data_IF_721815278567
#
_entry.id   IF_721815278567
#
_cell.length_a   1.000
_cell.length_b   1.000
_cell.length_c   1.000
_cell.angle_alpha   90.00
_cell.angle_beta   90.00
_cell.angle_gamma   90.00
#
_symmetry.space_group_name_H-M   'P 1'
#
loop_
_entity.id
_entity.type
_entity.pdbx_description
1 polymer ?
#
# COMPACT_ATOMS: atom_id res chain seq x y z
N UNK A 1 -15.74 -11.46 15.54
CA UNK A 1 -15.38 -9.79 15.29
C UNK A 1 -14.32 -9.86 15.11
N UNK A 2 -14.53 -9.05 14.25
CA UNK A 2 -13.27 -7.88 13.74
C UNK A 2 -13.50 -6.62 14.34
N UNK A 3 -12.12 -6.36 14.90
CA UNK A 3 -12.15 -4.71 15.62
C UNK A 3 -11.11 -3.98 13.97
N UNK A 4 -11.43 -2.50 14.37
CA UNK A 4 -10.76 -1.44 13.56
C UNK A 4 -10.30 -0.58 14.40
N UNK A 5 -8.98 0.11 14.65
CA UNK A 5 -8.59 1.35 15.20
C UNK A 5 -7.75 2.15 13.77
N UNK A 6 -7.81 3.37 14.23
CA UNK A 6 -6.80 4.09 13.22
C UNK A 6 -6.66 5.60 13.90
N UNK A 7 -5.41 5.86 13.51
CA UNK A 7 -4.19 7.09 13.93
C UNK A 7 -3.72 7.25 12.61
N UNK A 8 -3.05 8.72 12.71
CA UNK A 8 -2.15 8.94 11.81
C UNK A 8 -0.87 7.96 12.22
N UNK A 9 0.00 7.89 10.62
CA UNK A 9 1.17 6.78 10.55
C UNK A 9 2.05 6.78 10.73
N UNK A 10 2.65 7.88 11.29
CA UNK A 10 3.50 8.42 12.18
C UNK A 10 3.57 7.69 13.63
N UNK A 11 2.20 8.01 14.04
CA UNK A 11 1.83 7.10 15.57
C UNK A 11 1.53 5.86 15.55
N UNK A 12 1.87 5.33 14.67
CA UNK A 12 1.84 3.52 14.65
C UNK A 12 3.02 3.40 15.42
N UNK A 13 4.37 4.45 15.67
CA UNK A 13 4.93 3.94 16.78
C UNK A 13 4.31 3.64 18.35
N UNK A 14 3.61 4.22 18.56
CA UNK A 14 2.97 4.15 19.97
C UNK A 14 1.88 2.57 19.98
N UNK A 15 1.93 2.16 18.54
CA UNK A 15 0.69 0.82 18.44
C UNK A 15 1.70 -0.08 18.20
N UNK A 16 3.39 -0.17 18.52
CA UNK A 16 3.28 -0.88 17.72
C UNK A 16 3.67 -2.57 18.58
N UNK A 17 3.71 -2.27 20.39
CA UNK A 17 2.94 -3.37 20.95
C UNK A 17 1.93 -4.06 20.93
N UNK A 18 0.72 -3.56 20.33
CA UNK A 18 -0.12 -3.48 20.10
C UNK A 18 -1.17 -4.57 18.62
N UNK A 19 0.02 -4.00 17.86
CA UNK A 19 0.37 -4.25 16.39
C UNK A 19 1.04 -6.29 16.59
N UNK A 20 2.65 -6.08 17.60
CA UNK A 20 2.81 -7.16 17.83
C UNK A 20 2.51 -8.37 18.67
N UNK A 21 0.67 -7.74 19.53
CA UNK A 21 0.38 -8.70 20.50
C UNK A 21 -0.86 -9.51 19.62
N UNK A 22 -1.04 -8.75 18.32
CA UNK A 22 -2.78 -9.12 17.36
C UNK A 22 -1.61 -10.07 16.67
N UNK A 23 -0.27 -9.87 16.10
CA UNK A 23 0.09 -11.06 15.24
C UNK A 23 0.02 -11.98 16.51
N UNK A 24 0.73 -12.06 17.27
CA UNK A 24 1.40 -13.31 18.29
C UNK A 24 -0.27 -13.96 18.47
N UNK A 25 -1.68 -13.40 18.91
CA UNK A 25 -2.42 -13.78 18.72
C UNK A 25 -3.52 -14.54 17.83
N UNK A 26 -2.81 -13.57 16.56
CA UNK A 26 -3.16 -14.36 15.38
C UNK A 26 -5.04 -13.45 15.18
N UNK A 27 -5.17 -12.21 15.64
CA UNK A 27 -6.21 -11.86 15.81
C UNK A 27 -6.36 -10.77 14.51
N UNK A 28 -7.45 -10.38 13.70
CA UNK A 28 -7.50 -9.84 12.38
C UNK A 28 -7.86 -8.31 12.74
N UNK A 29 -7.38 -7.76 13.33
CA UNK A 29 -7.35 -6.61 14.05
C UNK A 29 -6.73 -5.70 12.57
N UNK A 30 -7.67 -4.56 12.06
CA UNK A 30 -7.16 -3.93 11.02
C UNK A 30 -6.77 -2.54 11.63
N UNK A 31 -5.72 -1.91 11.39
CA UNK A 31 -4.74 -0.63 11.54
C UNK A 31 -5.05 0.01 10.56
N UNK A 32 -5.79 1.11 10.78
CA UNK A 32 -5.62 2.04 9.69
C UNK A 32 -5.16 3.18 10.01
N UNK A 33 -4.13 3.46 9.26
CA UNK A 33 -3.26 4.45 9.25
C UNK A 33 -3.03 5.41 7.89
N UNK A 34 -3.15 6.73 8.58
CA UNK A 34 -3.76 8.01 7.24
C UNK A 34 -2.27 8.69 7.53
N UNK A 35 -2.26 9.80 6.44
CA UNK A 35 -0.77 10.39 6.49
C UNK A 35 0.37 9.70 6.07
N UNK A 36 0.35 9.01 4.86
CA UNK A 36 1.83 8.40 4.87
C UNK A 36 2.72 9.30 3.94
N UNK A 37 3.70 9.09 4.39
CA UNK A 37 4.84 9.77 4.24
C UNK A 37 4.95 11.05 3.21
N UNK A 38 4.51 10.54 2.03
CA UNK A 38 5.17 11.01 0.96
C UNK A 38 3.95 12.69 0.76
N UNK A 39 2.63 12.35 1.04
CA UNK A 39 1.86 13.52 0.73
C UNK A 39 0.99 14.41 2.32
N UNK A 40 1.93 14.31 3.17
CA UNK A 40 1.42 15.01 4.11
C UNK A 40 1.22 16.36 4.61
N UNK A 41 2.12 17.06 3.73
CA UNK A 41 1.49 18.44 3.70
C UNK A 41 2.12 19.62 4.75
N UNK A 42 1.52 20.74 5.20
CA UNK A 42 1.48 21.62 6.00
C UNK A 42 1.77 20.79 7.67
N UNK A 43 1.18 19.67 8.07
CA UNK A 43 1.29 19.12 9.08
C UNK A 43 2.58 19.26 10.12
N UNK A 44 3.37 19.46 8.82
CA UNK A 44 4.91 19.12 9.54
C UNK A 44 5.83 17.66 9.72
N UNK A 45 7.23 17.94 10.54
CA UNK A 45 7.70 17.03 10.93
C UNK A 45 7.23 15.76 12.39
N UNK A 46 6.69 16.32 12.93
CA UNK A 46 5.77 15.55 13.99
C UNK A 46 4.85 14.87 13.46
N UNK A 47 4.26 14.83 12.58
CA UNK A 47 3.12 14.08 11.93
C UNK A 47 3.39 13.27 10.45
N UNK A 48 5.02 13.40 10.56
CA UNK A 48 5.85 12.90 8.97
C UNK A 48 6.36 11.38 9.62
N UNK A 49 5.46 10.55 8.83
CA UNK A 49 6.37 9.56 8.91
C UNK A 49 7.82 9.43 8.08
N UNK A 50 8.87 8.51 8.82
CA UNK A 50 9.77 8.45 7.79
C UNK A 50 10.44 7.00 7.81
N UNK A 51 10.83 6.48 9.06
CA UNK A 51 11.18 5.03 9.08
C UNK A 51 9.97 3.98 9.38
N UNK A 52 8.52 4.51 9.47
CA UNK A 52 7.54 3.42 9.75
C UNK A 52 7.24 2.84 8.72
N UNK A 53 7.47 3.24 7.38
CA UNK A 53 6.98 1.94 6.26
C UNK A 53 8.28 0.76 6.67
N UNK A 54 9.23 1.41 7.27
CA UNK A 54 10.19 0.10 7.11
C UNK A 54 10.26 -0.89 8.22
N UNK A 55 9.73 -0.50 9.09
CA UNK A 55 9.34 -0.61 10.39
C UNK A 55 8.06 -1.88 10.26
N UNK A 56 6.96 -1.42 9.83
CA UNK A 56 5.89 -2.44 9.60
C UNK A 56 6.44 -3.28 8.49
N UNK A 57 6.70 -3.41 7.85
CA UNK A 57 7.43 -3.99 6.64
C UNK A 57 8.37 -4.86 6.95
N UNK A 58 9.19 -4.98 7.74
CA UNK A 58 10.29 -5.93 8.75
C UNK A 58 9.33 -6.82 9.55
N UNK A 59 8.00 -6.25 10.26
CA UNK A 59 6.81 -6.74 10.84
C UNK A 59 6.56 -7.71 9.91
N UNK A 60 6.17 -7.27 9.31
CA UNK A 60 5.31 -8.05 7.96
C UNK A 60 5.66 -9.06 7.66
N UNK A 61 7.22 -9.56 7.72
CA UNK A 61 8.36 -10.99 7.12
C UNK A 61 8.28 -11.49 8.05
N UNK A 62 7.97 -11.08 9.58
CA UNK A 62 8.09 -12.17 10.25
C UNK A 62 6.81 -13.25 10.21
N UNK A 63 7.27 -14.35 10.64
CA UNK A 63 6.28 -15.41 10.93
C UNK A 63 5.50 -15.65 12.27
N UNK A 64 3.84 -15.47 12.18
CA UNK A 64 2.96 -16.22 12.98
C UNK A 64 3.43 -17.37 13.36
N UNK A 65 2.53 -18.23 14.24
CA UNK A 65 2.54 -19.80 14.61
C UNK A 65 1.82 -20.84 13.28
N UNK A 66 1.20 -19.99 13.03
CA UNK A 66 0.72 -21.04 11.77
C UNK A 66 1.32 -20.54 10.22
N UNK A 67 2.77 -19.97 10.55
CA UNK A 67 3.94 -19.68 9.69
C UNK A 67 3.40 -19.05 8.61
N UNK A 68 2.46 -18.37 8.68
CA UNK A 68 1.97 -17.19 7.72
C UNK A 68 2.80 -16.04 8.30
N UNK A 69 2.79 -14.63 7.24
CA UNK A 69 3.13 -13.46 7.47
C UNK A 69 2.20 -13.07 8.71
N UNK A 70 3.30 -12.48 9.64
CA UNK A 70 2.31 -11.86 11.20
C UNK A 70 1.68 -10.67 11.07
N UNK A 71 1.97 -9.89 10.03
CA UNK A 71 0.90 -8.79 9.17
C UNK A 71 0.62 -8.72 8.05
N UNK A 72 -0.34 -8.30 7.71
CA UNK A 72 -0.38 -8.41 5.72
C UNK A 72 -0.67 -6.47 5.91
N UNK A 73 0.04 -6.08 5.46
CA UNK A 73 0.35 -4.94 5.04
C UNK A 73 0.30 -4.06 3.51
N UNK A 74 -1.32 -3.35 3.58
CA UNK A 74 -1.48 -2.89 2.31
C UNK A 74 -1.18 -0.92 2.28
N UNK A 75 -0.46 -0.67 1.54
CA UNK A 75 -0.27 0.78 1.01
C UNK A 75 -0.82 0.77 -0.52
N UNK A 76 -2.06 1.21 -0.94
CA UNK A 76 -2.73 1.33 -2.08
C UNK A 76 -3.23 3.00 -2.68
N UNK A 77 -2.90 2.57 -3.73
CA UNK A 77 -2.68 3.97 -4.52
C UNK A 77 -3.74 4.64 -5.20
N UNK A 78 -4.93 4.36 -4.78
CA UNK A 78 -6.27 4.86 -5.61
C UNK A 78 -7.75 4.44 -4.91
N UNK A 79 -8.65 5.04 -5.39
CA UNK A 79 -10.56 4.34 -4.71
C UNK A 79 -10.12 3.22 -4.34
N UNK A 80 -9.88 2.59 -6.45
CA UNK A 80 -10.31 1.44 -6.48
C UNK A 80 -9.42 0.04 -6.11
N UNK A 81 -7.80 0.53 -5.93
CA UNK A 81 -7.03 -0.32 -4.91
C UNK A 81 -7.58 -0.16 -3.34
N UNK A 82 -7.92 1.21 -3.09
CA UNK A 82 -8.02 1.21 -1.11
C UNK A 82 -10.04 0.14 -1.57
N UNK A 83 -10.57 -0.09 -2.37
CA UNK A 83 -11.46 -0.95 -2.40
C UNK A 83 -11.06 -2.28 -2.08
N UNK A 84 -10.67 -2.84 -2.94
CA UNK A 84 -9.45 -3.75 -2.90
C UNK A 84 -8.89 -4.31 -1.61
N UNK A 85 -7.92 -3.29 -1.01
CA UNK A 85 -7.54 -3.76 0.21
C UNK A 85 -8.19 -3.85 1.33
N UNK A 86 -9.47 -2.92 1.24
CA UNK A 86 -10.34 -3.55 2.22
C UNK A 86 -10.98 -4.63 1.78
N UNK A 87 -11.45 -4.96 1.28
CA UNK A 87 -11.73 -7.09 0.69
C UNK A 87 -10.54 -7.76 1.47
N UNK A 88 -9.18 -7.35 0.75
CA UNK A 88 -8.36 -8.64 1.71
C UNK A 88 -8.23 -8.56 2.82
N UNK A 89 -8.16 -7.16 3.11
CA UNK A 89 -8.79 -6.63 5.03
C UNK A 89 -9.58 -7.43 5.65
N UNK A 90 -10.97 -7.49 4.94
CA UNK A 90 -11.85 -8.52 5.31
C UNK A 90 -11.93 -9.83 5.74
N UNK A 91 -11.07 -10.23 4.33
CA UNK A 91 -11.18 -11.66 4.17
C UNK A 91 -9.90 -11.88 5.32
N UNK A 92 -9.11 -11.85 5.27
CA UNK A 92 -8.24 -11.79 6.51
C UNK A 92 -8.51 -12.00 7.63
N UNK A 93 -7.86 -13.47 7.97
CA UNK A 93 -9.08 -13.53 9.37
C UNK A 93 -7.66 -14.10 10.69
N UNK A 94 -6.81 -14.38 10.14
CA UNK A 94 -5.44 -15.16 11.14
C UNK A 94 -4.51 -13.76 11.61
N UNK A 95 -4.54 -13.08 10.73
CA UNK A 95 -3.17 -12.08 10.95
C UNK A 95 -4.04 -10.17 11.07
N UNK A 96 -3.50 -9.37 12.07
CA UNK A 96 -3.85 -8.32 12.09
C UNK A 96 -3.66 -8.00 10.46
N UNK A 97 -4.09 -6.45 9.46
CA UNK A 97 -3.89 -5.80 8.71
C UNK A 97 -3.81 -4.33 9.09
N UNK A 98 -2.42 -3.97 8.03
CA UNK A 98 -2.11 -2.37 8.45
C UNK A 98 -2.36 -1.71 6.86
N UNK A 99 -3.48 -1.09 7.07
CA UNK A 99 -4.11 0.22 6.06
C UNK A 99 -3.27 1.14 5.79
N UNK A 100 -2.71 1.66 5.26
CA UNK A 100 -2.04 2.91 5.50
C UNK A 100 -2.50 3.78 3.60
N UNK A 101 -2.95 5.07 4.32
CA UNK A 101 -3.62 6.06 3.41
C UNK A 101 -2.77 7.01 3.22
N UNK A 102 -3.06 7.83 2.46
CA UNK A 102 -2.44 9.28 2.11
C UNK A 102 -3.45 10.21 3.12
N UNK A 103 -2.95 11.23 3.15
CA UNK A 103 -4.05 12.28 4.00
C UNK A 103 -4.57 13.26 2.84
N UNK A 104 -3.81 13.49 1.88
CA UNK A 104 -4.39 13.90 0.54
C UNK A 104 -5.23 13.09 -0.19
N UNK A 105 -6.07 13.99 -1.06
CA UNK A 105 -6.58 12.97 -1.79
C UNK A 105 -5.34 12.16 -2.77
N UNK A 106 -5.71 11.17 -3.82
CA UNK A 106 -5.16 11.04 -4.89
C UNK A 106 -5.31 10.78 -6.54
N UNK A 107 -5.29 11.21 -7.60
CA UNK A 107 -6.40 10.51 -8.46
C UNK A 107 -6.27 9.27 -8.83
N UNK A 108 -7.52 9.02 -9.53
CA UNK A 108 -7.62 7.70 -10.20
C UNK A 108 -6.77 7.34 -11.03
N UNK A 109 -6.03 6.02 -11.22
CA UNK A 109 -4.68 5.53 -11.84
C UNK A 109 -5.81 5.18 -13.18
N UNK A 110 -4.91 5.51 -14.42
CA UNK A 110 -5.54 5.36 -15.63
C UNK A 110 -5.86 3.33 -15.40
N UNK A 111 -7.00 2.89 -16.35
CA UNK A 111 -7.32 1.72 -16.64
C UNK A 111 -6.98 1.66 -18.18
N UNK A 112 -6.24 0.12 -17.81
CA UNK A 112 -6.01 -0.77 -18.98
C UNK A 112 -7.23 -1.37 -19.95
N UNK A 113 -7.87 -2.03 -18.84
CA UNK A 113 -8.97 -2.80 -19.47
C UNK A 113 -10.47 -1.74 -19.71
N UNK A 114 -10.38 -0.18 -19.25
CA UNK A 114 -12.05 0.26 -19.09
C UNK A 114 -12.07 0.29 -18.00
N UNK A 115 -12.07 -0.48 -16.73
CA UNK A 115 -12.55 -0.59 -15.56
C UNK A 115 -11.36 -0.57 -14.71
N UNK A 116 -11.36 0.49 -13.87
CA UNK A 116 -9.72 1.07 -13.03
C UNK A 116 -10.24 -0.41 -11.59
N UNK A 117 -11.96 -0.60 -11.33
CA UNK A 117 -11.85 -1.88 -10.31
C UNK A 117 -11.44 -2.77 -10.45
N UNK A 118 -11.62 -3.46 -11.95
CA UNK A 118 -10.78 -5.05 -12.47
C UNK A 118 -9.25 -5.00 -12.61
N UNK A 119 -9.17 -3.69 -13.12
CA UNK A 119 -7.67 -3.72 -13.12
C UNK A 119 -6.73 -4.05 -11.91
N UNK A 120 -7.73 -3.28 -10.64
CA UNK A 120 -7.33 -3.22 -9.32
C UNK A 120 -6.78 -4.55 -8.49
N UNK A 121 -8.08 -5.81 -8.82
CA UNK A 121 -8.55 -7.04 -8.63
C UNK A 121 -6.95 -7.54 -8.47
N UNK A 122 -6.15 -7.34 -10.03
CA UNK A 122 -4.49 -7.65 -9.51
C UNK A 122 -3.77 -7.28 -8.23
N UNK A 123 -4.11 -6.37 -7.55
CA UNK A 123 -3.57 -6.26 -6.51
C UNK A 123 -3.32 -7.07 -5.40
N UNK A 124 -4.39 -8.22 -5.37
CA UNK A 124 -4.50 -9.25 -4.41
C UNK A 124 -3.61 -10.40 -4.66
N UNK A 125 -2.54 -9.99 -5.78
CA UNK A 125 -1.30 -10.70 -6.08
C UNK A 125 -0.12 -9.86 -5.43
N UNK A 126 -0.01 -8.99 -4.59
CA UNK A 126 1.00 -8.19 -4.18
C UNK A 126 1.53 -6.93 -4.53
N UNK A 127 1.44 -7.07 -6.21
CA UNK A 127 2.01 -6.26 -7.08
C UNK A 127 1.31 -6.94 -8.61
N UNK A 128 1.13 -5.70 -9.44
CA UNK A 128 0.97 -5.50 -10.62
C UNK A 128 1.10 -4.51 -11.65
N UNK A 129 1.62 -5.07 -13.27
CA UNK A 129 1.46 -3.55 -14.32
C UNK A 129 0.26 -2.81 -13.98
N UNK A 130 0.41 -1.86 -13.98
CA UNK A 130 -0.84 -0.44 -13.98
C UNK A 130 -0.56 -0.18 -15.38
N UNK A 131 0.37 -0.08 -16.34
CA UNK A 131 0.17 0.33 -17.63
C UNK A 131 2.08 0.06 -18.18
N UNK A 132 2.48 -0.48 -19.47
CA UNK A 132 3.08 -0.61 -20.10
C UNK A 132 3.59 -0.53 -21.75
N UNK A 133 4.32 0.61 -22.04
CA UNK A 133 5.06 0.34 -23.28
C UNK A 133 5.13 -1.48 -23.90
N UNK A 134 5.33 -1.20 -25.35
CA UNK A 134 5.35 -1.88 -26.19
C UNK A 134 6.97 -3.00 -25.54
N UNK A 135 7.71 -2.14 -25.38
CA UNK A 135 8.96 -2.57 -25.47
C UNK A 135 9.61 -1.91 -24.42
N UNK A 136 10.05 -1.77 -23.14
CA UNK A 136 10.21 -0.80 -21.80
C UNK A 136 11.11 -0.95 -21.81
N UNK A 137 12.47 0.51 -21.93
CA UNK A 137 13.59 0.54 -21.35
C UNK A 137 13.83 0.86 -20.18
N UNK A 138 12.85 0.76 -19.34
CA UNK A 138 12.74 1.22 -17.77
C UNK A 138 11.37 0.49 -16.94
N UNK A 139 11.66 0.37 -15.70
CA UNK A 139 10.46 -0.63 -14.87
C UNK A 139 10.62 0.39 -13.83
N UNK A 140 9.69 1.07 -13.36
CA UNK A 140 8.94 2.41 -12.82
C UNK A 140 8.42 1.23 -11.76
N UNK A 141 8.30 0.89 -10.21
CA UNK A 141 7.37 0.29 -8.95
C UNK A 141 7.26 1.26 -8.03
N UNK A 142 6.36 1.61 -7.56
CA UNK A 142 5.89 2.24 -6.57
C UNK A 142 4.66 1.72 -6.09
N UNK A 143 4.47 2.04 -4.72
CA UNK A 143 3.15 1.87 -4.22
C UNK A 143 2.56 3.29 -3.48
N UNK A 144 1.08 2.59 -2.98
CA UNK A 144 0.15 3.82 -2.37
C UNK A 144 0.14 5.44 -3.05
N UNK A 145 0.66 6.88 -2.48
CA UNK A 145 0.65 8.03 -3.46
C UNK A 145 1.55 8.14 -4.24
N UNK A 146 2.39 7.37 -4.18
CA UNK A 146 3.45 7.85 -5.31
C UNK A 146 3.35 7.14 -6.77
N UNK A 147 2.65 6.10 -6.52
CA UNK A 147 2.30 5.77 -8.04
C UNK A 147 1.38 7.11 -9.22
N UNK A 148 0.58 7.37 -8.38
CA UNK A 148 0.35 8.32 -9.46
C UNK A 148 1.33 9.67 -9.85
N UNK A 149 2.40 9.79 -9.01
CA UNK A 149 3.79 10.61 -9.55
C UNK A 149 4.46 9.77 -10.75
N UNK A 150 4.53 8.50 -10.70
CA UNK A 150 5.19 7.67 -11.91
C UNK A 150 4.19 8.00 -13.12
N UNK A 151 2.95 8.04 -12.83
CA UNK A 151 2.27 7.99 -14.21
C UNK A 151 2.35 9.39 -14.68
N UNK A 152 2.46 10.67 -13.91
CA UNK A 152 2.99 11.92 -14.07
C UNK A 152 4.09 11.76 -14.71
N UNK A 153 4.96 11.20 -14.79
CA UNK A 153 6.03 11.25 -15.18
C UNK A 153 6.38 10.61 -16.64
N UNK A 154 4.98 9.87 -17.33
CA UNK A 154 5.07 9.06 -18.45
C UNK A 154 5.53 10.32 -19.23
N UNK A 155 4.72 10.91 -19.68
CA UNK A 155 5.10 12.00 -20.45
C UNK A 155 6.01 12.74 -20.78
N UNK A 156 6.76 13.05 -19.72
CA UNK A 156 8.37 14.05 -19.66
C UNK A 156 9.13 12.75 -19.84
N UNK A 157 9.12 11.28 -19.62
CA UNK A 157 10.02 10.28 -20.11
C UNK A 157 9.86 10.30 -21.70
N UNK A 158 8.80 9.48 -21.97
CA UNK A 158 8.68 9.55 -23.73
C UNK A 158 8.73 10.82 -24.63
N UNK A 159 8.61 12.22 -24.06
CA UNK A 159 9.31 13.13 -24.74
C UNK A 159 10.86 12.89 -24.74
N UNK A 160 11.55 12.15 -24.16
CA UNK A 160 13.20 11.99 -23.65
C UNK A 160 13.05 10.68 -24.62
N UNK A 161 12.57 10.62 -25.18
CA UNK A 161 12.80 8.62 -25.79
C UNK A 161 12.92 7.70 -25.17
N UNK A 162 12.47 7.89 -23.78
CA UNK A 162 12.17 6.09 -22.67
C UNK A 162 10.98 5.64 -22.51
N UNK A 163 10.55 5.15 -23.00
CA UNK A 163 9.67 4.08 -22.76
C UNK A 163 9.60 3.34 -21.58
N UNK A 164 8.42 3.41 -20.71
CA UNK A 164 8.42 2.68 -19.44
C UNK A 164 7.10 1.82 -19.64
N UNK A 165 8.20 0.93 -18.14
CA UNK A 165 6.90 0.14 -17.47
C UNK A 165 6.16 0.91 -16.34
N UNK A 166 4.87 0.71 -15.59
CA UNK A 166 4.73 1.09 -14.26
C UNK A 166 3.90 -0.04 -13.60
N UNK A 167 4.69 -0.15 -12.27
CA UNK A 167 4.26 -1.31 -11.63
C UNK A 167 3.60 -0.74 -10.44
N UNK A 168 2.45 -0.96 -9.84
CA UNK A 168 2.07 -0.65 -8.67
C UNK A 168 1.88 -1.96 -7.81
N UNK A 169 2.49 -1.71 -6.40
CA UNK A 169 3.07 -2.90 -5.61
C UNK A 169 2.20 -2.16 -4.67
N UNK A 170 1.10 -2.48 -4.05
CA UNK A 170 0.45 -2.17 -2.78
C UNK A 170 0.54 -3.50 -1.72
N UNK A 171 0.99 -4.28 -1.91
CA UNK A 171 1.32 -5.09 -0.97
C UNK A 171 2.27 -6.34 -1.16
N UNK A 172 3.79 -6.05 -0.95
CA UNK A 172 5.13 -6.34 -0.87
C UNK A 172 5.12 -7.69 -0.32
N UNK A 173 4.39 -7.88 0.75
CA UNK A 173 4.55 -9.03 1.33
C UNK A 173 3.40 -10.79 0.66
N UNK A 174 2.68 -9.84 -0.05
CA UNK A 174 1.73 -10.78 -0.99
C UNK A 174 2.17 -11.38 -2.03
N UNK A 175 3.65 -9.94 -2.76
CA UNK A 175 3.91 -10.94 -3.66
C UNK A 175 4.96 -11.70 -3.69
#
# INVERSE_FOLDING_TARGET
MQAACGTFFVFSDYMKPAVRMAALMELPVKYVWTHDAFRVGEDGPTHEPVEQEAQIRLMEQLKNHSGKNSVLVLRPADSAETLVSWKLAMENKDTPTALILSRQDVPDLPSASGSRYNDALQAEKGAYILMKDETPDVVLVANGSEVSTLVGAVNILHDKGVRVQIVSAPSIGLF
#
